data_IF_613033032448
#
_entry.id   IF_613033032448
#
_cell.length_a   1.000
_cell.length_b   1.000
_cell.length_c   1.000
_cell.angle_alpha   90.00
_cell.angle_beta   90.00
_cell.angle_gamma   90.00
#
_symmetry.space_group_name_H-M   'P 1'
#
loop_
_entity.id
_entity.type
_entity.pdbx_description
1 polymer ?
#
# COMPACT_ATOMS: atom_id res chain seq x y z
N UNK A 1 -91.51 21.05 21.21
CA UNK A 1 -90.39 22.46 21.26
C UNK A 1 -89.34 21.39 22.15
N UNK A 2 -88.34 20.94 21.33
CA UNK A 2 -87.20 20.41 21.95
C UNK A 2 -85.70 21.28 21.77
N UNK A 3 -85.29 22.07 22.99
CA UNK A 3 -83.89 22.74 22.68
C UNK A 3 -82.51 22.13 22.51
N UNK A 4 -82.09 22.39 21.65
CA UNK A 4 -80.69 22.07 21.52
C UNK A 4 -79.77 22.60 22.23
N UNK A 5 -78.92 21.78 22.89
CA UNK A 5 -77.90 22.39 23.46
C UNK A 5 -76.59 22.63 23.26
N UNK A 6 -76.18 24.01 22.98
CA UNK A 6 -75.38 24.32 22.31
C UNK A 6 -73.51 24.09 23.11
N UNK A 7 -73.13 23.21 22.17
CA UNK A 7 -71.95 22.44 22.74
C UNK A 7 -70.89 23.95 22.55
N UNK A 8 -70.15 24.16 23.81
CA UNK A 8 -69.21 25.17 24.32
C UNK A 8 -67.81 24.68 23.54
N UNK A 9 -67.36 25.91 22.77
CA UNK A 9 -66.27 25.03 22.65
C UNK A 9 -64.73 25.23 23.13
N UNK A 10 -64.55 24.97 24.21
CA UNK A 10 -63.59 24.59 25.08
C UNK A 10 -62.85 23.02 24.69
N UNK A 11 -63.74 22.55 24.32
CA UNK A 11 -63.26 21.20 24.31
C UNK A 11 -61.85 20.93 23.07
N UNK A 12 -62.31 21.92 22.14
CA UNK A 12 -61.39 21.42 20.67
C UNK A 12 -60.01 21.81 20.82
N UNK A 13 -59.59 22.96 22.04
CA UNK A 13 -58.06 23.23 22.63
C UNK A 13 -57.61 22.01 23.29
N UNK A 14 -58.16 21.52 23.98
CA UNK A 14 -57.41 20.35 24.58
C UNK A 14 -57.07 19.19 23.80
N UNK A 15 -58.13 18.46 23.24
CA UNK A 15 -57.72 17.55 22.03
C UNK A 15 -56.62 17.81 21.25
N UNK A 16 -56.47 19.13 20.83
CA UNK A 16 -54.88 19.55 19.99
C UNK A 16 -53.77 19.59 20.34
N UNK A 17 -53.59 19.72 21.94
CA UNK A 17 -52.79 19.70 23.15
C UNK A 17 -52.34 18.41 23.44
N UNK A 18 -53.42 17.35 23.23
CA UNK A 18 -53.38 15.50 23.98
C UNK A 18 -52.36 15.40 22.39
N UNK A 19 -52.95 15.72 21.64
CA UNK A 19 -52.36 15.17 20.11
C UNK A 19 -50.61 15.63 19.31
N UNK A 20 -50.72 16.65 19.98
CA UNK A 20 -48.94 17.02 19.99
C UNK A 20 -48.16 16.81 20.80
N UNK A 21 -49.13 16.42 21.82
CA UNK A 21 -47.95 15.99 22.88
C UNK A 21 -47.17 14.04 22.80
N UNK A 22 -48.75 13.47 22.34
CA UNK A 22 -48.30 11.85 21.55
C UNK A 22 -47.89 12.25 20.70
N UNK A 23 -47.79 13.33 19.73
CA UNK A 23 -46.83 12.82 19.15
C UNK A 23 -45.08 13.65 19.26
N UNK A 24 -44.98 13.98 19.95
CA UNK A 24 -43.64 14.28 20.40
C UNK A 24 -43.29 13.16 21.42
N UNK A 25 -43.93 12.13 21.82
CA UNK A 25 -44.05 11.19 22.74
C UNK A 25 -43.48 10.27 21.57
N UNK A 26 -43.89 9.86 20.46
CA UNK A 26 -43.81 9.06 19.44
C UNK A 26 -42.25 9.52 18.91
N UNK A 27 -41.77 10.54 18.61
CA UNK A 27 -40.84 11.06 18.46
C UNK A 27 -39.39 10.84 19.46
N UNK A 28 -39.56 10.92 20.47
CA UNK A 28 -38.55 10.99 21.64
C UNK A 28 -38.49 9.07 21.61
N UNK A 29 -39.49 8.31 21.59
CA UNK A 29 -39.48 6.87 21.61
C UNK A 29 -38.90 6.25 20.09
N UNK A 30 -38.72 6.92 19.22
CA UNK A 30 -38.52 6.45 18.20
C UNK A 30 -36.87 6.85 18.17
N UNK A 31 -36.31 8.35 18.44
CA UNK A 31 -34.84 8.53 18.61
C UNK A 31 -34.44 7.53 19.79
N UNK A 32 -35.10 7.17 20.69
CA UNK A 32 -34.50 6.29 21.90
C UNK A 32 -34.07 4.65 21.28
N UNK A 33 -35.02 4.37 20.50
CA UNK A 33 -34.78 2.86 19.31
C UNK A 33 -33.50 3.44 18.85
N UNK A 34 -33.38 4.45 17.56
CA UNK A 34 -32.21 4.75 17.14
C UNK A 34 -30.93 4.75 18.32
N UNK A 35 -30.80 5.73 18.64
CA UNK A 35 -29.70 5.21 19.76
C UNK A 35 -29.41 4.25 20.86
N UNK A 36 -30.50 3.32 21.00
CA UNK A 36 -30.18 2.06 20.94
C UNK A 36 -29.38 1.09 20.12
N UNK A 37 -30.27 1.33 18.84
CA UNK A 37 -29.65 0.53 17.78
C UNK A 37 -28.29 1.20 17.33
N UNK A 38 -27.77 2.07 17.67
CA UNK A 38 -26.53 2.48 16.98
C UNK A 38 -25.63 1.81 18.24
N UNK A 39 -26.34 2.51 19.97
CA UNK A 39 -25.43 1.65 20.63
C UNK A 39 -24.94 0.46 20.76
N UNK A 40 -25.92 -0.83 20.33
CA UNK A 40 -25.91 -1.92 20.15
C UNK A 40 -25.04 -1.93 19.31
N UNK A 41 -25.01 -1.92 17.90
CA UNK A 41 -23.80 -1.88 16.76
C UNK A 41 -22.36 -1.72 17.22
N UNK A 42 -22.60 -0.18 17.95
CA UNK A 42 -20.67 0.30 18.58
C UNK A 42 -20.29 -1.35 19.58
N UNK A 43 -20.95 -1.73 20.59
CA UNK A 43 -20.68 -3.07 20.93
C UNK A 43 -19.70 -4.00 20.05
N UNK A 44 -20.28 -4.66 19.30
CA UNK A 44 -20.02 -5.55 18.38
C UNK A 44 -18.99 -5.16 17.57
N UNK A 45 -19.25 -4.26 16.88
CA UNK A 45 -17.60 -3.49 16.25
C UNK A 45 -16.41 -2.90 17.20
N UNK A 46 -16.97 -3.01 18.29
CA UNK A 46 -15.68 -2.40 19.20
C UNK A 46 -14.74 -3.91 19.32
N UNK A 47 -15.83 -5.20 19.78
CA UNK A 47 -15.27 -6.42 20.27
C UNK A 47 -14.63 -7.04 18.53
N UNK A 48 -15.35 -6.70 17.59
CA UNK A 48 -14.38 -7.31 16.17
C UNK A 48 -12.95 -6.59 16.12
N UNK A 49 -13.42 -5.34 16.49
CA UNK A 49 -12.09 -4.34 16.38
C UNK A 49 -11.06 -4.66 17.16
N UNK A 50 -11.47 -4.97 18.28
CA UNK A 50 -10.39 -5.54 19.52
C UNK A 50 -9.52 -6.46 19.15
N UNK A 51 -10.09 -7.90 18.81
CA UNK A 51 -9.73 -9.03 18.00
C UNK A 51 -8.46 -8.81 16.67
N UNK A 52 -9.12 -7.80 15.78
CA UNK A 52 -8.26 -7.04 14.80
C UNK A 52 -7.04 -6.54 15.22
N UNK A 53 -7.44 -5.27 16.22
CA UNK A 53 -6.06 -5.13 16.71
C UNK A 53 -4.86 -5.53 17.51
N UNK A 54 -5.26 -6.77 17.82
CA UNK A 54 -4.51 -7.58 18.31
C UNK A 54 -3.62 -8.13 17.13
N UNK A 55 -3.88 -8.63 16.16
CA UNK A 55 -3.40 -8.99 14.79
C UNK A 55 -2.59 -7.96 14.05
N UNK A 56 -3.12 -6.71 13.94
CA UNK A 56 -2.36 -5.80 13.17
C UNK A 56 -1.37 -5.18 14.26
N UNK A 57 -1.28 -5.08 15.57
CA UNK A 57 -0.16 -4.86 16.22
C UNK A 57 1.39 -5.21 16.10
N UNK A 58 1.37 -6.50 15.36
CA UNK A 58 2.34 -7.43 15.59
C UNK A 58 2.96 -7.14 13.59
N UNK A 59 2.36 -6.79 13.19
CA UNK A 59 2.47 -6.51 11.73
C UNK A 59 2.88 -4.60 11.56
N UNK A 60 2.12 -3.87 12.82
CA UNK A 60 2.90 -2.64 12.65
C UNK A 60 4.63 -2.56 13.71
N UNK A 61 4.79 -3.67 14.53
CA UNK A 61 5.87 -3.79 14.95
C UNK A 61 7.26 -4.38 13.65
N UNK A 62 6.46 -4.94 12.50
CA UNK A 62 7.58 -4.94 11.24
C UNK A 62 7.96 -3.69 10.84
N UNK A 63 6.61 -2.97 10.60
CA UNK A 63 6.55 -1.62 9.80
C UNK A 63 7.35 -0.77 10.67
N UNK A 64 7.34 -1.17 11.83
CA UNK A 64 8.40 0.32 12.59
C UNK A 64 9.07 -0.07 12.54
N UNK A 65 9.70 -0.99 12.78
CA UNK A 65 11.12 -1.64 12.54
C UNK A 65 11.78 -1.39 11.34
N UNK A 66 10.73 -1.56 10.45
CA UNK A 66 11.82 -1.13 8.57
C UNK A 66 11.24 0.58 9.02
N UNK A 67 10.52 1.00 9.92
CA UNK A 67 10.62 2.84 9.73
C UNK A 67 11.56 3.15 10.76
N UNK A 68 12.57 2.84 11.54
CA UNK A 68 13.75 2.88 12.50
C UNK A 68 14.87 2.48 11.62
N UNK A 69 14.53 1.47 11.17
CA UNK A 69 16.30 1.04 10.30
C UNK A 69 16.15 1.84 9.05
N UNK A 70 15.06 2.82 8.34
CA UNK A 70 15.16 2.98 7.61
C UNK A 70 15.39 4.81 7.82
N UNK A 71 14.48 5.21 8.88
CA UNK A 71 14.65 6.77 8.96
C UNK A 71 15.30 7.13 10.35
N UNK A 72 15.73 6.10 11.06
CA UNK A 72 16.22 7.04 12.05
C UNK A 72 17.71 7.07 12.05
N UNK A 73 18.83 6.64 11.10
CA UNK A 73 20.00 6.63 10.73
C UNK A 73 20.20 8.31 10.00
N UNK A 74 20.02 9.12 11.05
CA UNK A 74 20.42 10.77 11.45
C UNK A 74 21.98 10.46 11.81
N UNK A 75 22.55 9.28 12.41
CA UNK A 75 23.77 9.29 12.07
C UNK A 75 24.52 7.76 11.35
N UNK A 76 25.27 8.24 10.42
CA UNK A 76 25.55 8.10 9.15
C UNK A 76 27.07 6.34 9.52
N UNK A 77 25.70 5.47 9.88
CA UNK A 77 26.27 4.17 10.09
C UNK A 77 25.79 2.94 9.00
N UNK A 78 26.92 2.22 8.16
CA UNK A 78 26.10 2.04 7.21
C UNK A 78 25.29 0.50 7.08
N UNK A 79 24.10 0.51 6.62
CA UNK A 79 23.63 -1.04 6.89
C UNK A 79 24.23 -1.67 5.74
N UNK A 80 24.92 -3.17 5.70
CA UNK A 80 25.24 -3.88 4.67
C UNK A 80 23.69 -4.56 4.11
N UNK A 81 23.45 -3.98 2.89
CA UNK A 81 22.84 -4.40 2.27
C UNK A 81 22.81 -4.69 0.96
N UNK A 82 23.61 -6.01 0.43
CA UNK A 82 23.58 -6.33 -1.24
C UNK A 82 22.20 -6.61 -1.65
N UNK A 83 21.84 -5.85 -2.87
CA UNK A 83 20.12 -6.44 -3.09
C UNK A 83 19.32 -5.47 -3.86
N UNK A 84 19.79 -4.23 -4.01
CA UNK A 84 18.18 -3.31 -3.78
C UNK A 84 18.71 -2.44 -4.95
N UNK A 85 17.69 -2.28 -6.17
CA UNK A 85 17.66 -1.64 -7.38
C UNK A 85 17.65 -0.29 -6.78
N UNK A 86 18.89 0.43 -6.94
CA UNK A 86 18.58 1.83 -6.64
C UNK A 86 18.16 2.78 -7.84
N UNK A 87 17.05 3.11 -7.33
CA UNK A 87 16.23 4.23 -7.88
C UNK A 87 16.30 5.65 -7.61
N UNK A 88 17.23 6.31 -8.67
CA UNK A 88 16.78 7.93 -8.85
C UNK A 88 16.96 8.61 -7.36
N UNK A 89 18.54 8.73 -7.52
CA UNK A 89 19.17 9.27 -6.37
C UNK A 89 20.36 10.13 -7.23
N UNK A 90 21.06 9.58 -8.60
CA UNK A 90 21.85 10.07 -8.78
C UNK A 90 21.46 10.97 -10.15
N UNK A 91 20.39 11.21 -10.32
CA UNK A 91 19.62 11.88 -11.64
C UNK A 91 19.42 12.90 -11.88
N UNK A 92 18.64 13.55 -10.33
CA UNK A 92 18.33 14.96 -9.60
C UNK A 92 20.03 15.81 -9.50
N UNK A 93 20.58 14.94 -8.84
CA UNK A 93 21.80 15.77 -8.25
C UNK A 93 22.57 15.91 -9.80
N UNK A 94 22.12 15.15 -10.39
CA UNK A 94 23.04 15.19 -12.07
C UNK A 94 22.25 16.73 -13.23
N UNK A 95 20.89 16.48 -12.57
CA UNK A 95 20.45 17.89 -13.39
C UNK A 95 20.58 19.05 -12.63
N UNK A 96 21.22 19.18 -11.51
CA UNK A 96 21.40 20.39 -10.68
C UNK A 96 22.73 20.89 -11.36
N UNK A 97 23.86 19.73 -11.19
CA UNK A 97 24.94 20.23 -11.97
C UNK A 97 24.76 21.24 -13.24
N UNK A 98 23.74 20.43 -13.96
CA UNK A 98 23.16 20.83 -15.23
C UNK A 98 22.95 23.06 -15.41
N UNK A 99 22.24 22.96 -14.32
CA UNK A 99 22.22 24.63 -14.09
C UNK A 99 22.44 25.42 -13.69
N UNK A 100 24.08 25.14 -12.71
CA UNK A 100 24.80 26.34 -12.05
C UNK A 100 26.12 26.36 -12.29
N UNK A 101 26.18 25.03 -14.07
CA UNK A 101 27.66 25.51 -14.84
C UNK A 101 27.79 25.20 -16.07
N UNK A 102 26.04 25.59 -16.51
CA UNK A 102 26.23 25.45 -18.32
C UNK A 102 27.32 23.92 -18.86
N UNK A 103 27.75 23.06 -17.90
CA UNK A 103 28.15 22.07 -18.42
C UNK A 103 27.67 21.07 -19.54
N UNK A 104 28.64 20.61 -20.58
CA UNK A 104 28.16 19.53 -21.32
C UNK A 104 27.96 17.91 -20.16
N UNK A 105 27.47 18.33 -19.27
CA UNK A 105 28.00 16.53 -18.22
C UNK A 105 27.64 15.20 -18.87
N UNK A 106 26.29 15.37 -19.37
CA UNK A 106 25.43 14.07 -20.01
C UNK A 106 26.48 13.80 -21.30
N UNK A 107 26.71 14.30 -22.04
CA UNK A 107 28.06 13.66 -22.91
C UNK A 107 29.23 13.63 -22.69
N UNK A 108 29.40 14.27 -21.36
CA UNK A 108 30.85 13.84 -20.79
C UNK A 108 30.60 12.83 -19.93
N UNK A 109 29.83 12.67 -19.12
CA UNK A 109 29.90 11.29 -18.25
C UNK A 109 29.48 10.42 -19.38
N UNK A 110 28.73 10.32 -19.88
CA UNK A 110 28.12 9.09 -20.88
C UNK A 110 30.11 9.07 -21.62
N UNK A 111 30.28 9.86 -22.10
CA UNK A 111 31.58 9.90 -22.88
C UNK A 111 33.22 9.42 -21.68
N UNK A 112 33.06 10.05 -20.33
CA UNK A 112 34.04 9.29 -19.53
C UNK A 112 33.85 7.84 -18.89
N UNK A 113 32.55 7.50 -18.65
CA UNK A 113 31.98 5.96 -18.72
C UNK A 113 32.22 5.05 -19.87
N UNK A 114 32.04 5.88 -20.78
CA UNK A 114 32.81 5.10 -22.19
C UNK A 114 33.73 4.78 -22.25
N UNK A 115 35.16 5.94 -21.82
CA UNK A 115 36.25 6.23 -21.74
C UNK A 115 37.07 5.04 -21.05
N UNK A 116 35.88 5.01 -19.67
CA UNK A 116 36.76 4.17 -18.26
C UNK A 116 36.83 2.61 -19.18
N UNK A 117 35.45 2.65 -19.51
CA UNK A 117 34.91 1.02 -20.12
C UNK A 117 35.64 0.50 -20.94
N UNK A 118 36.72 1.54 -22.37
CA UNK A 118 37.19 0.95 -23.40
C UNK A 118 38.59 0.59 -22.10
N UNK A 119 38.58 1.81 -21.89
CA UNK A 119 40.58 1.57 -21.13
C UNK A 119 40.41 1.74 -19.38
N UNK A 120 40.49 1.42 -18.50
CA UNK A 120 40.49 1.37 -17.27
C UNK A 120 41.69 2.17 -17.24
N UNK A 121 42.92 1.85 -17.57
CA UNK A 121 44.32 2.32 -17.13
C UNK A 121 44.13 3.68 -16.53
N UNK A 122 43.25 4.41 -17.20
CA UNK A 122 43.66 5.77 -17.50
C UNK A 122 42.99 6.40 -15.87
N UNK A 123 42.12 5.37 -15.52
CA UNK A 123 41.78 5.64 -13.97
C UNK A 123 43.01 5.44 -12.76
N UNK A 124 43.87 5.45 -13.12
CA UNK A 124 44.69 4.69 -12.19
C UNK A 124 46.43 5.65 -12.41
N UNK A 125 46.51 6.47 -13.72
CA UNK A 125 47.14 6.91 -14.14
C UNK A 125 47.84 8.44 -13.91
N UNK A 126 46.67 9.15 -12.45
CA UNK A 126 46.48 10.35 -12.04
C UNK A 126 46.31 11.34 -12.81
N UNK A 127 46.20 10.61 -14.16
CA UNK A 127 45.85 11.88 -15.08
C UNK A 127 44.32 11.89 -14.94
N UNK A 128 43.53 11.20 -14.74
CA UNK A 128 41.93 10.99 -14.74
C UNK A 128 41.13 12.08 -14.40
N UNK A 129 40.95 13.18 -14.56
CA UNK A 129 40.53 14.46 -13.93
C UNK A 129 38.96 13.83 -13.63
N UNK A 130 38.40 13.90 -12.70
CA UNK A 130 37.39 12.95 -12.28
C UNK A 130 35.81 12.90 -13.20
N UNK A 131 35.44 11.75 -13.58
CA UNK A 131 34.03 11.27 -13.98
C UNK A 131 33.12 12.67 -13.97
N UNK A 132 32.87 13.82 -13.09
CA UNK A 132 32.98 14.84 -13.52
C UNK A 132 33.76 15.80 -13.79
N UNK A 133 33.71 16.62 -14.94
CA UNK A 133 34.49 17.20 -15.02
C UNK A 133 34.85 18.56 -14.01
N UNK A 134 36.17 19.11 -13.97
CA UNK A 134 36.59 20.22 -13.55
C UNK A 134 36.67 20.54 -11.54
N UNK A 135 36.31 19.03 -10.95
CA UNK A 135 35.98 18.85 -9.78
C UNK A 135 37.80 18.02 -9.35
N UNK A 136 38.23 18.75 -8.70
CA UNK A 136 39.47 18.42 -8.04
C UNK A 136 39.24 17.39 -7.37
N UNK A 137 39.99 16.06 -7.21
CA UNK A 137 39.54 15.20 -6.29
C UNK A 137 39.90 15.44 -5.06
N UNK A 138 39.44 15.84 -4.62
CA UNK A 138 39.59 15.40 -2.58
C UNK A 138 40.21 14.62 -2.55
N UNK A 139 41.76 13.84 -2.28
CA UNK A 139 41.99 12.96 -1.37
C UNK A 139 41.79 12.93 -0.08
N UNK A 140 40.69 12.00 -0.53
CA UNK A 140 39.84 11.38 1.25
C UNK A 140 40.91 10.36 1.95
N UNK A 141 40.77 9.54 3.00
CA UNK A 141 41.47 8.62 3.31
C UNK A 141 41.20 7.36 2.88
N UNK A 142 39.50 7.46 1.79
CA UNK A 142 39.34 6.62 1.59
C UNK A 142 40.18 5.76 0.07
N UNK A 143 40.50 7.35 -0.41
CA UNK A 143 40.99 7.92 -1.91
C UNK A 143 42.77 6.29 -1.85
N UNK A 144 42.90 7.04 -0.85
CA UNK A 144 44.33 6.62 -0.14
C UNK A 144 44.77 4.79 0.55
N UNK A 145 42.79 4.46 0.94
CA UNK A 145 43.10 3.11 0.86
C UNK A 145 42.85 2.59 -0.18
N UNK A 146 41.95 2.89 -1.17
CA UNK A 146 41.70 2.47 -2.42
C UNK A 146 43.01 2.19 -3.50
N UNK A 147 44.02 3.53 -3.37
CA UNK A 147 45.30 3.37 -4.02
C UNK A 147 46.19 2.00 -3.07
N UNK A 148 46.46 2.16 -2.06
CA UNK A 148 47.23 1.09 -1.15
C UNK A 148 46.19 -0.55 -1.27
N UNK A 149 44.84 -0.52 -1.61
CA UNK A 149 44.71 -1.88 -2.47
C UNK A 149 44.90 -1.74 -3.71
N UNK A 150 44.98 -1.07 -4.57
CA UNK A 150 45.37 -1.30 -5.77
C UNK A 150 46.94 -1.84 -6.07
N UNK A 151 47.90 -1.18 -5.05
CA UNK A 151 49.13 -1.22 -5.38
C UNK A 151 49.32 -2.29 -5.25
N UNK A 152 48.90 -3.66 -4.09
CA UNK A 152 48.97 -4.68 -3.40
C UNK A 152 48.05 -5.94 -3.72
N UNK A 153 47.31 -5.73 -5.10
CA UNK A 153 46.54 -6.70 -5.54
C UNK A 153 47.10 -6.71 -7.26
N UNK A 154 46.66 -7.46 -8.06
CA UNK A 154 46.69 -7.72 -9.22
C UNK A 154 46.23 -6.71 -10.37
N UNK A 155 46.37 -5.94 -10.65
CA UNK A 155 46.10 -4.84 -11.17
C UNK A 155 44.97 -5.20 -12.47
N UNK A 156 45.23 -6.56 -13.03
CA UNK A 156 44.76 -6.89 -13.72
C UNK A 156 42.93 -7.05 -13.95
N UNK A 157 43.09 -7.31 -12.74
CA UNK A 157 41.84 -7.72 -12.05
C UNK A 157 41.14 -6.83 -11.48
N UNK A 158 41.57 -5.41 -10.72
CA UNK A 158 40.73 -4.83 -10.64
C UNK A 158 40.19 -4.16 -11.79
N UNK A 159 40.68 -3.46 -13.22
CA UNK A 159 41.28 -3.59 -14.30
C UNK A 159 39.62 -4.00 -15.24
N UNK A 160 39.60 -5.07 -14.68
CA UNK A 160 38.53 -5.88 -15.72
C UNK A 160 37.39 -5.28 -14.67
N UNK A 161 37.00 -5.54 -13.30
CA UNK A 161 35.98 -5.09 -12.46
C UNK A 161 35.59 -3.99 -12.45
N UNK A 162 36.48 -2.82 -13.02
CA UNK A 162 36.19 -1.79 -13.28
C UNK A 162 35.75 -1.32 -14.48
N UNK A 163 35.95 -1.90 -15.73
CA UNK A 163 35.80 -2.28 -16.99
C UNK A 163 34.05 -2.66 -17.09
N UNK A 164 33.76 -4.01 -16.15
CA UNK A 164 32.48 -4.53 -16.21
C UNK A 164 31.43 -3.76 -15.34
N UNK A 165 31.94 -2.62 -14.12
CA UNK A 165 31.23 -1.79 -13.28
C UNK A 165 30.75 -0.85 -14.10
N UNK A 166 31.79 0.14 -15.16
CA UNK A 166 31.38 1.23 -15.50
C UNK A 166 30.57 0.62 -17.59
N UNK A 167 30.75 -0.52 -17.81
CA UNK A 167 30.07 -0.79 -18.83
C UNK A 167 28.18 -0.54 -18.23
N UNK A 168 28.33 -1.87 -17.26
CA UNK A 168 26.91 -1.72 -16.23
C UNK A 168 26.33 -0.22 -15.96
N UNK A 169 27.24 0.34 -15.47
CA UNK A 169 26.90 2.03 -14.84
C UNK A 169 26.55 2.62 -16.27
N UNK A 170 26.63 2.30 -17.02
CA UNK A 170 26.95 3.03 -18.78
C UNK A 170 25.37 2.12 -19.27
N UNK A 171 24.95 1.89 -19.02
CA UNK A 171 23.63 1.35 -19.48
C UNK A 171 22.16 1.60 -18.16
N UNK A 172 22.62 1.49 -16.97
CA UNK A 172 21.82 1.67 -16.41
C UNK A 172 21.64 3.78 -16.29
N UNK A 173 22.78 3.95 -16.56
CA UNK A 173 22.74 5.76 -16.66
C UNK A 173 22.19 5.86 -18.34
N UNK A 174 22.25 5.17 -19.45
CA UNK A 174 22.02 5.42 -20.74
C UNK A 174 20.67 5.47 -20.62
N UNK A 175 19.60 4.11 -19.56
CA UNK A 175 18.32 3.62 -19.63
C UNK A 175 17.45 4.79 -18.78
N UNK A 176 18.61 5.15 -17.79
CA UNK A 176 17.92 6.31 -16.55
C UNK A 176 17.79 7.38 -17.24
N UNK A 177 18.75 8.40 -18.31
CA UNK A 177 18.80 9.59 -19.14
C UNK A 177 18.22 9.33 -20.04
N UNK A 178 17.48 8.24 -20.58
CA UNK A 178 17.37 7.44 -22.47
C UNK A 178 16.01 9.05 -22.71
N UNK A 179 15.57 10.06 -21.66
CA UNK A 179 14.83 10.85 -22.25
C UNK A 179 15.58 12.31 -22.43
N UNK A 180 16.49 12.27 -21.38
CA UNK A 180 17.63 13.30 -21.55
C UNK A 180 18.51 13.37 -21.88
N UNK A 181 18.93 12.07 -22.82
CA UNK A 181 20.00 11.78 -24.03
C UNK A 181 19.88 12.30 -25.71
N UNK A 182 20.73 12.13 -26.08
CA UNK A 182 20.69 12.97 -27.65
C UNK A 182 19.36 11.70 -28.01
N UNK A 183 18.62 12.47 -28.49
CA UNK A 183 17.07 11.77 -29.49
C UNK A 183 16.21 11.70 -28.06
N UNK A 184 16.29 11.83 -26.81
CA UNK A 184 15.34 12.02 -26.09
C UNK A 184 14.12 12.80 -25.69
N UNK A 185 12.76 12.39 -25.51
CA UNK A 185 11.95 14.17 -25.42
C UNK A 185 12.26 15.39 -24.83
N UNK A 186 13.15 15.15 -24.02
CA UNK A 186 13.94 16.54 -23.52
C UNK A 186 15.43 16.38 -23.36
N UNK A 187 16.23 15.82 -24.76
CA UNK A 187 17.17 16.74 -25.07
C UNK A 187 17.32 17.87 -25.78
N UNK A 188 16.42 18.46 -26.49
CA UNK A 188 15.90 19.48 -26.20
C UNK A 188 14.85 20.52 -25.97
N UNK A 189 14.39 20.69 -24.23
CA UNK A 189 13.43 21.06 -24.26
C UNK A 189 12.95 22.08 -24.82
N UNK A 190 11.50 22.59 -25.35
CA UNK A 190 11.26 23.85 -25.67
C UNK A 190 11.37 24.85 -24.52
N UNK A 191 11.21 26.05 -25.02
CA UNK A 191 10.98 27.39 -23.88
C UNK A 191 10.06 27.29 -22.85
N UNK A 192 8.81 26.89 -23.46
CA UNK A 192 7.74 26.54 -22.39
C UNK A 192 8.34 25.51 -21.42
N UNK A 193 8.29 24.00 -22.09
CA UNK A 193 9.14 23.31 -21.03
C UNK A 193 10.54 23.42 -20.03
N UNK A 194 11.18 24.38 -20.32
CA UNK A 194 12.05 24.94 -19.72
C UNK A 194 11.77 25.91 -18.49
N UNK A 195 10.93 26.48 -18.65
CA UNK A 195 10.16 27.69 -18.05
C UNK A 195 9.26 26.52 -16.54
N UNK A 196 8.50 25.69 -17.33
CA UNK A 196 8.01 24.59 -16.22
C UNK A 196 8.90 24.11 -15.47
N UNK A 197 10.20 23.60 -15.58
CA UNK A 197 11.11 22.56 -15.18
C UNK A 197 11.80 23.33 -13.94
N UNK A 198 12.33 24.60 -14.66
CA UNK A 198 12.88 25.55 -13.79
C UNK A 198 12.31 26.22 -12.61
N UNK A 199 10.66 25.92 -12.25
CA UNK A 199 10.16 25.31 -11.09
C UNK A 199 10.15 24.35 -10.34
N UNK A 200 10.39 23.36 -11.20
CA UNK A 200 10.31 21.82 -10.30
C UNK A 200 11.72 22.46 -9.37
N UNK A 201 10.90 21.22 -8.21
CA UNK A 201 12.30 21.73 -7.43
C UNK A 201 13.08 20.48 -7.31
N UNK A 202 14.60 21.10 -6.82
CA UNK A 202 15.83 20.57 -7.22
C UNK A 202 15.75 19.19 -6.64
N UNK A 203 15.14 18.60 -5.58
CA UNK A 203 15.55 17.24 -5.13
C UNK A 203 14.55 16.44 -5.13
N UNK A 204 14.57 14.61 -5.06
CA UNK A 204 13.77 13.76 -4.66
C UNK A 204 13.07 14.40 -3.63
N UNK A 205 14.05 14.84 -2.62
CA UNK A 205 12.95 15.13 -1.12
C UNK A 205 11.97 15.89 -1.38
N UNK A 206 11.75 16.28 -2.26
CA UNK A 206 10.22 16.79 -2.50
C UNK A 206 9.33 16.33 -2.17
N UNK A 207 9.21 14.46 -2.62
CA UNK A 207 8.39 13.61 -2.61
C UNK A 207 8.00 13.95 -0.83
N UNK A 208 9.24 12.86 -0.50
CA UNK A 208 9.43 13.00 1.26
C UNK A 208 8.53 14.43 2.03
N UNK A 209 9.27 15.69 1.72
CA UNK A 209 8.81 16.38 2.45
C UNK A 209 7.30 16.99 2.23
N UNK A 210 7.01 16.57 1.23
CA UNK A 210 5.14 16.50 0.81
C UNK A 210 5.04 15.65 1.40
N UNK A 211 5.43 14.52 2.02
CA UNK A 211 4.27 13.55 2.56
C UNK A 211 4.87 13.88 4.51
N UNK A 212 6.06 14.05 4.31
CA UNK A 212 6.27 14.77 6.05
C UNK A 212 5.46 15.89 6.43
N UNK A 213 5.36 16.86 5.91
CA UNK A 213 4.64 17.92 5.91
C UNK A 213 2.62 17.81 6.13
N UNK A 214 2.36 16.76 5.35
CA UNK A 214 1.07 15.99 5.34
C UNK A 214 0.88 15.39 6.51
N UNK A 215 1.84 14.42 7.18
CA UNK A 215 1.78 13.67 8.07
C UNK A 215 2.12 14.28 9.28
N UNK A 216 2.79 15.15 9.39
CA UNK A 216 2.35 16.23 10.61
C UNK A 216 1.25 17.34 10.54
N UNK A 217 0.79 17.54 9.45
CA UNK A 217 -0.60 18.12 9.22
C UNK A 217 -1.39 17.11 9.96
N UNK A 218 -1.52 15.56 9.76
CA UNK A 218 -1.84 14.88 10.63
C UNK A 218 -2.15 14.83 12.31
N UNK A 219 -1.23 14.59 12.15
CA UNK A 219 -1.01 14.76 13.66
C UNK A 219 -1.55 15.95 14.66
N UNK A 220 -0.89 17.15 14.04
CA UNK A 220 -1.37 18.33 14.75
C UNK A 220 -2.72 19.07 14.36
N UNK A 221 -2.98 18.43 13.15
CA UNK A 221 -4.46 19.22 13.17
C UNK A 221 -5.47 18.46 13.01
N UNK A 222 -6.06 16.84 13.75
CA UNK A 222 -7.18 15.95 13.23
C UNK A 222 -8.10 16.41 12.90
N UNK A 223 -8.53 17.29 13.43
CA UNK A 223 -10.10 17.37 12.99
C UNK A 223 -10.35 18.78 11.83
N UNK A 224 -9.16 18.77 11.04
CA UNK A 224 -9.08 19.37 9.88
C UNK A 224 -9.70 18.51 8.36
N UNK A 225 -10.26 19.56 8.04
CA UNK A 225 -11.12 18.65 6.58
C UNK A 225 -9.86 18.90 5.54
N UNK A 226 -10.11 17.64 4.71
CA UNK A 226 -9.24 17.61 3.59
C UNK A 226 -8.97 18.80 2.72
N UNK A 227 -9.84 19.39 2.66
CA UNK A 227 -9.75 20.75 2.08
C UNK A 227 -8.88 21.58 2.20
N UNK A 228 -9.02 21.63 3.79
CA UNK A 228 -8.12 22.80 4.43
C UNK A 228 -6.46 22.31 4.43
N UNK A 229 -6.38 21.34 4.42
CA UNK A 229 -5.66 20.44 4.43
C UNK A 229 -4.46 21.15 2.85
N UNK A 230 -5.57 20.27 1.83
CA UNK A 230 -4.73 20.74 1.06
C UNK A 230 -4.62 22.06 0.40
N UNK A 231 -5.40 23.08 1.03
CA UNK A 231 -5.06 24.31 0.80
C UNK A 231 -3.63 24.92 1.32
N UNK A 232 -3.89 24.55 2.49
CA UNK A 232 -2.30 24.72 3.26
C UNK A 232 -1.11 24.26 2.25
N UNK A 233 -1.34 23.22 2.37
CA UNK A 233 -0.10 22.48 1.68
C UNK A 233 0.13 23.55 -0.01
N UNK A 234 -0.58 23.61 -0.43
CA UNK A 234 -0.48 24.31 -2.10
C UNK A 234 -0.11 25.99 -1.10
N UNK A 235 -0.80 26.44 -0.58
CA UNK A 235 -0.28 27.74 -0.11
C UNK A 235 1.22 27.60 0.27
N UNK A 236 1.61 26.97 0.95
CA UNK A 236 2.87 26.58 1.45
C UNK A 236 3.36 26.43 0.39
N UNK A 237 3.86 25.29 -0.62
CA UNK A 237 4.12 24.82 -1.85
C UNK A 237 4.96 26.05 -2.85
N UNK A 238 3.33 26.61 -3.06
CA UNK A 238 3.29 28.21 -4.38
C UNK A 238 3.91 29.12 -3.75
N UNK A 239 4.46 29.11 -2.66
CA UNK A 239 4.77 30.25 -2.15
C UNK A 239 3.60 31.69 -2.50
N UNK A 240 2.59 31.18 -2.16
CA UNK A 240 1.47 32.00 -2.56
C UNK A 240 1.42 33.42 -1.35
N UNK A 241 1.80 32.95 -0.10
CA UNK A 241 2.02 34.43 0.55
C UNK A 241 2.86 35.26 0.31
N UNK A 242 3.72 34.05 -0.35
CA UNK A 242 5.24 35.45 -0.80
C UNK A 242 5.08 36.64 -1.96
N UNK A 243 4.13 35.80 -2.82
CA UNK A 243 3.73 36.25 -3.81
C UNK A 243 3.16 37.81 -3.56
N UNK A 244 1.92 37.53 -3.02
CA UNK A 244 0.75 38.06 -2.12
C UNK A 244 1.43 39.45 -1.86
N UNK A 245 2.35 38.91 -0.41
CA UNK A 245 3.31 39.87 -0.25
C UNK A 245 3.80 40.97 -1.01
N UNK A 246 4.43 40.98 -1.88
CA UNK A 246 5.16 41.01 -2.87
C UNK A 246 3.83 42.35 -4.20
N UNK A 247 2.57 42.06 -4.00
CA UNK A 247 1.58 43.26 -4.48
C UNK A 247 1.37 44.13 -3.70
N UNK A 248 0.97 45.38 -4.50
CA UNK A 248 0.19 46.63 -4.00
C UNK A 248 -0.29 46.50 -3.34
N UNK A 249 -0.87 47.19 -2.02
CA UNK A 249 -2.31 47.16 -1.21
C UNK A 249 -3.41 46.95 -1.83
N UNK A 250 -3.27 47.66 -3.45
CA UNK A 250 -5.25 47.54 -4.19
C UNK A 250 -5.07 46.32 -4.90
N UNK A 251 -4.19 45.92 -5.28
CA UNK A 251 -3.58 44.81 -6.33
C UNK A 251 -4.15 43.24 -4.77
N UNK A 252 -3.17 43.68 -3.68
CA UNK A 252 -3.68 42.19 -2.75
C UNK A 252 -5.13 42.59 -2.60
N UNK A 253 -5.41 43.05 -2.25
CA UNK A 253 -7.41 43.68 -1.51
C UNK A 253 -8.02 42.87 -2.90
N UNK A 254 -8.01 43.29 -3.87
CA UNK A 254 -8.48 42.68 -5.68
C UNK A 254 -8.73 41.05 -5.44
N UNK A 255 -7.28 40.87 -4.99
CA UNK A 255 -6.69 39.34 -5.30
C UNK A 255 -7.30 38.59 -3.91
N UNK A 256 -7.91 39.05 -2.79
CA UNK A 256 -8.64 38.64 -1.55
C UNK A 256 -9.94 38.73 -2.08
N UNK A 257 -10.61 39.44 -2.76
CA UNK A 257 -12.03 40.06 -2.94
C UNK A 257 -12.05 38.58 -4.02
N UNK A 258 -11.51 38.42 -4.77
CA UNK A 258 -11.29 37.21 -6.31
C UNK A 258 -11.19 36.16 -5.34
N UNK A 259 -10.49 35.90 -4.66
CA UNK A 259 -9.88 34.70 -3.99
C UNK A 259 -11.38 33.88 -2.89
N UNK A 260 -11.79 35.04 -2.33
CA UNK A 260 -13.15 35.01 -1.69
C UNK A 260 -14.33 34.28 -2.35
N UNK A 261 -14.26 34.94 -3.55
CA UNK A 261 -15.62 34.54 -4.45
C UNK A 261 -15.44 33.22 -5.14
N UNK A 262 -13.97 32.71 -5.46
CA UNK A 262 -13.57 31.10 -5.73
C UNK A 262 -13.57 30.44 -4.89
N UNK A 263 -13.25 30.56 -3.84
CA UNK A 263 -13.38 29.62 -2.83
C UNK A 263 -14.68 29.32 -1.99
N UNK A 264 -15.99 29.93 -2.28
CA UNK A 264 -17.21 29.59 -2.46
C UNK A 264 -17.88 28.07 -3.29
N UNK A 265 -17.02 28.17 -4.96
CA UNK A 265 -17.79 27.80 -6.00
C UNK A 265 -16.75 26.65 -5.40
N UNK A 266 -15.51 26.67 -5.08
CA UNK A 266 -14.19 25.87 -4.80
C UNK A 266 -14.63 24.52 -3.32
N UNK A 267 -15.12 24.99 -2.46
CA UNK A 267 -15.88 24.14 -1.48
C UNK A 267 -16.76 23.35 -2.04
N UNK A 268 -17.59 24.09 -2.35
CA UNK A 268 -18.77 23.35 -3.35
C UNK A 268 -18.26 21.83 -4.14
N UNK A 269 -17.36 22.43 -5.03
CA UNK A 269 -16.92 21.28 -6.22
C UNK A 269 -16.16 20.59 -5.21
N UNK A 270 -15.22 20.61 -4.14
CA UNK A 270 -14.67 19.59 -3.09
C UNK A 270 -15.64 18.80 -2.15
N UNK A 271 -17.05 19.14 -1.82
CA UNK A 271 -17.88 18.39 -1.23
C UNK A 271 -18.53 17.63 -2.24
N UNK A 272 -18.66 17.61 -3.39
CA UNK A 272 -19.49 16.88 -3.92
C UNK A 272 -18.44 15.87 -4.32
N UNK A 273 -17.24 16.07 -4.85
CA UNK A 273 -15.73 15.30 -5.11
C UNK A 273 -15.52 14.32 -3.76
N UNK A 274 -15.96 14.72 -2.91
CA UNK A 274 -16.09 14.14 -1.07
C UNK A 274 -16.98 13.27 -1.25
N UNK A 275 -17.93 13.72 -1.79
CA UNK A 275 -19.40 12.64 -1.71
C UNK A 275 -19.55 11.52 -2.86
N UNK A 276 -18.88 11.64 -4.07
CA UNK A 276 -18.43 10.56 -4.86
C UNK A 276 -17.93 9.89 -4.16
N UNK A 277 -16.23 10.28 -3.80
CA UNK A 277 -15.43 9.38 -3.48
C UNK A 277 -16.30 8.51 -2.03
N UNK A 278 -16.84 9.09 -1.26
CA UNK A 278 -17.73 8.31 -0.31
C UNK A 278 -18.70 7.31 -0.66
N UNK A 279 -19.32 7.93 -2.04
CA UNK A 279 -19.86 6.91 -2.54
C UNK A 279 -19.24 5.17 -2.95
N UNK A 280 -17.99 5.68 -3.98
CA UNK A 280 -17.22 4.87 -4.45
C UNK A 280 -16.55 3.81 -3.59
N UNK A 281 -16.31 4.17 -1.78
CA UNK A 281 -15.58 3.48 -1.20
C UNK A 281 -16.98 2.70 -0.19
N UNK A 282 -18.01 3.13 -0.62
CA UNK A 282 -19.13 2.75 0.22
C UNK A 282 -19.70 1.43 -1.00
N UNK A 283 -19.78 1.62 -2.16
CA UNK A 283 -20.01 0.13 -3.51
C UNK A 283 -18.75 -0.93 -2.67
N UNK A 284 -17.28 -0.38 -3.05
CA UNK A 284 -16.01 -1.06 -2.76
C UNK A 284 -16.40 -1.96 -1.62
N UNK A 285 -16.17 -1.55 -0.49
CA UNK A 285 -17.11 -2.26 0.32
C UNK A 285 -17.58 -3.18 0.48
N UNK A 286 -19.24 -3.16 -0.10
CA UNK A 286 -20.29 -3.81 0.00
C UNK A 286 -20.01 -5.14 -1.06
N UNK A 287 -18.97 -5.02 -2.11
CA UNK A 287 -18.82 -5.35 -3.22
C UNK A 287 -17.88 -6.62 -2.48
N UNK A 288 -16.81 -6.32 -1.71
CA UNK A 288 -15.97 -6.87 -0.99
C UNK A 288 -16.88 -7.45 0.06
N UNK A 289 -17.66 -7.68 0.87
CA UNK A 289 -18.23 -8.23 1.53
C UNK A 289 -19.09 -9.28 0.50
N UNK A 290 -19.60 -8.78 -0.27
CA UNK A 290 -20.61 -9.49 -1.37
C UNK A 290 -19.18 -10.91 -1.89
N UNK A 291 -18.23 -10.68 -1.94
CA UNK A 291 -17.44 -11.63 -2.45
C UNK A 291 -16.71 -12.75 -1.33
N UNK A 292 -16.55 -12.03 0.06
CA UNK A 292 -16.50 -13.10 0.95
C UNK A 292 -17.90 -13.98 1.58
N UNK A 293 -18.87 -13.25 1.16
CA UNK A 293 -19.89 -14.29 1.44
C UNK A 293 -20.20 -15.46 0.40
N UNK A 294 -19.90 -15.01 -0.85
CA UNK A 294 -19.82 -16.13 -2.51
C UNK A 294 -18.63 -16.78 -1.66
N UNK A 295 -17.34 -16.59 -1.44
CA UNK A 295 -16.39 -17.46 -0.96
C UNK A 295 -17.11 -18.48 -0.08
N UNK A 296 -17.65 -18.04 1.00
CA UNK A 296 -17.89 -18.58 1.93
C UNK A 296 -18.92 -19.54 1.65
N UNK A 297 -20.07 -19.04 0.92
CA UNK A 297 -21.06 -20.20 0.35
C UNK A 297 -20.45 -21.20 -0.41
N UNK A 298 -19.24 -20.78 -1.55
CA UNK A 298 -18.60 -21.72 -2.58
C UNK A 298 -17.93 -23.10 -1.56
N UNK A 299 -16.94 -22.46 -0.02
CA UNK A 299 -16.28 -23.41 0.63
C UNK A 299 -17.76 -24.30 1.29
N UNK A 300 -18.87 -23.85 1.83
CA UNK A 300 -19.43 -24.82 2.36
C UNK A 300 -20.28 -25.54 1.35
N UNK A 301 -20.52 -25.15 -0.05
CA UNK A 301 -20.90 -26.31 -0.72
C UNK A 301 -20.26 -27.12 -0.81
N UNK A 302 -18.60 -27.14 -1.05
CA UNK A 302 -17.54 -27.84 -1.06
C UNK A 302 -17.47 -28.77 -0.13
N UNK A 303 -17.63 -28.32 0.95
CA UNK A 303 -18.02 -28.96 2.43
C UNK A 303 -18.84 -30.36 2.35
N UNK A 304 -20.16 -29.82 2.10
CA UNK A 304 -21.40 -30.40 1.86
C UNK A 304 -21.02 -31.89 0.68
N UNK A 305 -20.61 -31.11 -0.39
CA UNK A 305 -20.43 -32.05 -1.67
C UNK A 305 -19.12 -33.47 -1.04
N UNK A 306 -18.31 -32.99 -0.34
CA UNK A 306 -17.27 -34.11 0.15
C UNK A 306 -17.55 -34.44 1.25
N UNK A 307 -19.14 -34.37 2.01
CA UNK A 307 -19.67 -35.04 3.29
C UNK A 307 -20.91 -35.58 2.74
N UNK A 308 -21.63 -35.39 1.40
CA UNK A 308 -22.26 -36.55 1.00
C UNK A 308 -21.39 -37.62 -0.04
N UNK A 309 -20.47 -37.12 0.07
CA UNK A 309 -19.76 -38.44 -0.77
C UNK A 309 -18.78 -39.47 0.28
N UNK A 310 -18.70 -39.26 1.40
CA UNK A 310 -18.01 -39.94 2.47
C UNK A 310 -19.25 -40.43 3.16
N UNK A 311 -20.66 -40.01 3.19
CA UNK A 311 -22.14 -40.53 3.57
C UNK A 311 -22.32 -42.07 2.21
N UNK A 312 -21.96 -41.91 1.67
CA UNK A 312 -22.00 -43.20 0.63
C UNK A 312 -21.01 -44.35 0.77
N UNK A 313 -20.17 -43.90 1.61
CA UNK A 313 -19.51 -44.61 1.51
C UNK A 313 -19.41 -45.69 2.99
N UNK A 314 -20.19 -45.01 4.00
CA UNK A 314 -20.42 -45.71 5.57
C UNK A 314 -20.37 -44.56 6.25
N UNK A 315 -19.84 -43.42 5.60
CA UNK A 315 -19.79 -42.18 6.73
C UNK A 315 -18.15 -42.33 7.32
N UNK A 316 -17.93 -40.62 7.88
CA UNK A 316 -16.55 -40.32 8.09
C UNK A 316 -15.84 -41.38 9.46
N UNK A 317 -14.54 -41.77 8.99
CA UNK A 317 -13.85 -42.30 9.82
C UNK A 317 -13.59 -41.70 11.09
N UNK A 318 -13.89 -42.27 12.57
CA UNK A 318 -13.89 -41.24 13.70
C UNK A 318 -12.57 -41.82 13.88
N UNK A 319 -12.06 -43.11 14.41
CA UNK A 319 -11.03 -43.49 14.93
C UNK A 319 -10.20 -44.89 13.91
N UNK A 320 -8.98 -44.86 14.13
CA UNK A 320 -7.99 -46.20 13.18
C UNK A 320 -8.40 -47.43 12.60
N UNK A 321 -9.25 -47.90 13.83
CA UNK A 321 -10.46 -49.17 13.95
C UNK A 321 -11.36 -48.76 12.61
N UNK A 322 -11.77 -47.63 12.82
CA UNK A 322 -12.97 -47.23 11.79
C UNK A 322 -12.17 -47.82 10.16
N UNK A 323 -10.87 -46.75 10.28
CA UNK A 323 -10.47 -47.21 8.80
C UNK A 323 -9.71 -48.72 8.17
N UNK A 324 -9.82 -49.72 9.06
CA UNK A 324 -9.62 -51.16 9.03
C UNK A 324 -11.18 -51.23 8.94
N UNK A 325 -12.22 -51.26 10.01
CA UNK A 325 -13.02 -51.85 9.26
C UNK A 325 -13.77 -51.54 7.69
N UNK A 326 -13.56 -50.08 7.12
CA UNK A 326 -14.02 -49.29 6.27
C UNK A 326 -13.32 -50.39 5.15
N UNK A 327 -12.22 -50.65 5.40
CA UNK A 327 -11.39 -51.49 4.62
C UNK A 327 -11.94 -52.73 4.12
N UNK A 328 -12.26 -53.60 4.89
CA UNK A 328 -12.81 -54.58 5.23
C UNK A 328 -14.22 -54.63 5.06
N UNK A 329 -15.29 -54.30 5.33
CA UNK A 329 -16.53 -54.25 4.90
C UNK A 329 -16.39 -53.75 3.33
N UNK A 330 -15.87 -53.29 2.62
CA UNK A 330 -15.63 -52.84 0.88
C UNK A 330 -15.18 -54.18 0.47
N UNK A 331 -14.21 -54.72 0.91
CA UNK A 331 -13.34 -56.00 0.56
C UNK A 331 -14.99 -57.41 0.38
N UNK A 332 -15.38 -56.76 1.91
CA UNK A 332 -16.51 -58.30 2.05
C UNK A 332 -17.80 -58.32 0.56
N UNK A 333 -17.71 -56.59 0.86
CA UNK A 333 -19.17 -56.59 -0.56
C UNK A 333 -18.49 -56.63 -1.88
N UNK A 334 -17.39 -57.01 -1.85
CA UNK A 334 -16.83 -57.78 -3.25
C UNK A 334 -16.91 -56.19 -4.53
N UNK A 335 -16.50 -55.02 -3.46
CA UNK A 335 -16.14 -54.07 -4.43
C UNK A 335 -14.64 -53.70 -5.48
N UNK A 336 -14.86 -53.13 -6.12
CA UNK A 336 -13.44 -53.13 -7.23
C UNK A 336 -12.47 -52.52 -6.31
N UNK A 337 -11.12 -52.55 -6.62
CA UNK A 337 -9.89 -51.67 -6.27
C UNK A 337 -10.31 -49.94 -6.43
N UNK A 338 -10.59 -49.86 -7.49
CA UNK A 338 -11.03 -48.75 -7.83
C UNK A 338 -11.56 -47.73 -6.95
N UNK A 339 -13.13 -48.84 -6.71
CA UNK A 339 -13.76 -47.84 -5.55
C UNK A 339 -13.65 -47.48 -4.33
N UNK A 340 -12.63 -48.64 -3.71
CA UNK A 340 -12.01 -48.60 -1.90
C UNK A 340 -11.30 -47.48 -2.33
N UNK A 341 -10.13 -46.87 -3.31
CA UNK A 341 -9.75 -46.16 -3.30
C UNK A 341 -10.26 -44.61 -3.54
N UNK A 342 -11.35 -44.37 -4.52
CA UNK A 342 -12.25 -43.26 -4.31
C UNK A 342 -13.03 -43.37 -2.99
N UNK A 343 -13.19 -44.08 -1.77
CA UNK A 343 -13.77 -44.35 -0.45
C UNK A 343 -12.64 -43.60 0.47
N UNK A 344 -11.23 -44.12 -0.08
CA UNK A 344 -10.03 -43.52 1.07
C UNK A 344 -9.71 -42.04 0.25
N UNK A 345 -9.79 -41.98 -0.62
CA UNK A 345 -9.78 -40.59 -1.29
C UNK A 345 -10.95 -39.27 -0.69
N UNK A 346 -11.74 -39.70 -0.92
CA UNK A 346 -13.11 -39.00 -0.14
C UNK A 346 -13.30 -39.29 1.35
N UNK A 347 -12.51 -40.10 2.43
CA UNK A 347 -12.36 -39.71 3.64
C UNK A 347 -11.32 -38.75 3.62
N UNK A 348 -10.08 -38.88 3.03
CA UNK A 348 -8.65 -37.95 3.39
C UNK A 348 -9.26 -36.56 2.87
N UNK A 349 -9.92 -36.44 1.59
CA UNK A 349 -10.76 -35.25 1.29
C UNK A 349 -11.42 -34.39 2.28
N UNK A 350 -12.41 -35.64 3.41
CA UNK A 350 -12.96 -34.97 4.14
C UNK A 350 -12.44 -34.45 5.39
N UNK A 351 -10.67 -35.12 5.74
CA UNK A 351 -9.92 -34.85 7.15
C UNK A 351 -9.52 -33.55 6.37
N UNK A 352 -8.89 -33.20 5.43
CA UNK A 352 -8.48 -32.06 4.64
C UNK A 352 -9.72 -31.05 4.77
N UNK A 353 -10.87 -31.30 4.04
CA UNK A 353 -11.99 -30.20 4.59
C UNK A 353 -12.15 -29.53 6.04
N UNK A 354 -11.72 -30.74 7.05
CA UNK A 354 -12.31 -29.88 8.07
C UNK A 354 -10.45 -29.11 8.97
N UNK A 355 -9.96 -29.47 8.06
CA UNK A 355 -8.56 -28.17 8.67
C UNK A 355 -7.96 -28.99 9.46
N UNK A 356 -7.67 -30.82 9.38
CA UNK A 356 -6.33 -31.56 10.28
C UNK A 356 -5.22 -31.72 9.26
N UNK A 357 -5.17 -30.95 7.84
CA UNK A 357 -4.24 -31.21 7.45
C UNK A 357 -4.02 -31.13 5.79
N UNK A 358 -2.48 -30.38 5.60
CA UNK A 358 -2.02 -29.46 4.20
C UNK A 358 -1.08 -30.60 3.77
N UNK A 359 -1.31 -30.50 2.43
CA UNK A 359 0.05 -31.16 1.62
C UNK A 359 0.26 -32.29 1.04
N UNK A 360 -0.39 -33.42 1.65
CA UNK A 360 0.02 -34.63 1.29
C UNK A 360 -0.51 -35.38 -0.05
N UNK A 361 0.12 -35.15 -1.11
CA UNK A 361 -0.02 -36.24 -2.49
C UNK A 361 0.43 -37.92 -2.19
N UNK A 362 -0.98 -38.58 -1.73
CA UNK A 362 -0.94 -40.22 -1.66
C UNK A 362 -1.27 -41.15 -2.58
N UNK A 363 -0.76 -41.60 -3.63
CA UNK A 363 -0.88 -42.52 -4.47
C UNK A 363 -1.23 -44.01 -4.49
N UNK A 364 -0.46 -44.66 -3.82
CA UNK A 364 -1.27 -46.17 -3.81
C UNK A 364 -2.10 -45.87 -2.60
N UNK A 365 -3.01 -47.44 -2.53
CA UNK A 365 -4.18 -47.74 -1.53
C UNK A 365 -3.70 -47.56 0.01
N UNK A 366 -2.00 -48.31 0.17
CA UNK A 366 -1.47 -48.76 0.98
C UNK A 366 -0.97 -47.38 2.19
N UNK A 367 -0.64 -46.50 1.41
CA UNK A 367 -0.19 -45.03 2.05
C UNK A 367 -1.78 -44.25 1.94
N UNK A 368 -2.31 -44.71 1.45
CA UNK A 368 -3.92 -43.85 1.78
C UNK A 368 -4.62 -44.73 3.58
N UNK A 369 -4.38 -45.64 3.41
CA UNK A 369 -5.07 -46.75 4.60
C UNK A 369 -3.84 -46.08 6.17
N UNK A 370 -2.41 -46.70 5.68
CA UNK A 370 -1.36 -46.12 6.79
C UNK A 370 -1.59 -44.33 6.88
N UNK A 371 -1.89 -43.77 6.33
CA UNK A 371 -1.79 -42.13 6.26
C UNK A 371 -2.68 -41.95 7.23
N UNK A 372 -4.29 -42.58 7.20
CA UNK A 372 -5.16 -42.51 8.10
C UNK A 372 -4.98 -42.75 9.34
N UNK A 373 -4.77 -43.97 9.38
CA UNK A 373 -3.97 -44.56 10.91
C UNK A 373 -2.99 -43.92 11.62
N UNK A 374 -2.41 -43.53 11.29
CA UNK A 374 -1.30 -42.56 11.53
C UNK A 374 -1.98 -41.38 12.17
N UNK A 375 -2.63 -40.65 10.99
CA UNK A 375 -3.77 -39.76 11.44
C UNK A 375 -4.84 -39.65 12.59
N UNK A 376 -4.74 -40.73 12.91
CA UNK A 376 -5.88 -41.14 13.91
C UNK A 376 -5.51 -41.29 15.12
N UNK A 377 -4.20 -42.02 14.92
CA UNK A 377 -3.92 -42.40 16.52
C UNK A 377 -2.94 -41.37 16.90
N UNK A 378 -2.95 -40.55 16.23
CA UNK A 378 -1.82 -39.02 16.51
C UNK A 378 -3.34 -38.46 17.11
N UNK A 379 -4.47 -38.12 17.16
CA UNK A 379 -5.05 -37.48 17.42
C UNK A 379 -6.73 -37.82 18.37
N UNK A 380 -6.23 -39.07 18.82
CA UNK A 380 -7.10 -39.74 19.98
C UNK A 380 -6.16 -39.55 21.16
#
# INVERSE_FOLDING_TARGET
>A
MKKRKSCTGTDMTKHAEEENERRRARIRRRKRREDTVSSSNNSHQEAEDAERSSEEDSVDEDYQALARTFLATGKGRRANLPSLTVTNKLILQLNHLRLQNNLPWKVQLMHNLQKLALDPSDFFDFRFQSVFANEMIIETSMSNSIHSFIQNNDKSIIERALRVMCEEAKLVVARQLADFLEGGAFSYPNPNTEEQLSHCPLTNLVGESAFGDIDYDFSKRRNCTLHNRSTVHMIKRNKTMSFVKCQTSIRRAKLFQTARKHAKLLRKKHKEEEEQVKIVAKEKMVANQEKKIQKDIAILERRNKITLSVKKHGGPCTSSIDVVNLLKTLKEQGRPKSYIVKAFQNEIRFQKALGSTRGLKLGTLAEMVSYLKTYFDAHV
#
